data_IF_673187584089
#
_entry.id   IF_673187584089
#
_cell.length_a   1.000
_cell.length_b   1.000
_cell.length_c   1.000
_cell.angle_alpha   90.00
_cell.angle_beta   90.00
_cell.angle_gamma   90.00
#
_symmetry.space_group_name_H-M   'P 1'
#
loop_
_entity.id
_entity.type
_entity.pdbx_description
1 polymer ?
#
# COMPACT_ATOMS: atom_id res chain seq x y z
N UNK A 1 -32.71 22.93 -8.71
CA UNK A 1 -31.21 23.44 -9.21
C UNK A 1 -29.89 23.32 -7.74
N UNK A 2 -30.09 24.23 -6.41
CA UNK A 2 -29.09 24.49 -5.65
C UNK A 2 -28.90 23.40 -4.48
N UNK A 3 -30.02 22.74 -4.44
CA UNK A 3 -29.46 21.60 -3.58
C UNK A 3 -29.21 20.07 -3.94
N UNK A 4 -29.13 19.71 -4.88
CA UNK A 4 -28.21 18.84 -5.99
C UNK A 4 -27.08 18.89 -5.79
N UNK A 5 -26.37 20.23 -5.94
CA UNK A 5 -24.47 20.33 -6.10
C UNK A 5 -23.84 20.09 -4.68
N UNK A 6 -24.76 19.78 -3.47
CA UNK A 6 -24.23 19.83 -2.27
C UNK A 6 -24.33 18.43 -2.17
N UNK A 7 -24.56 17.35 -3.01
CA UNK A 7 -24.70 15.59 -2.19
C UNK A 7 -23.66 14.90 -2.68
N UNK A 8 -22.80 15.68 -3.56
CA UNK A 8 -21.30 15.34 -5.03
C UNK A 8 -20.08 15.27 -3.90
N UNK A 9 -20.04 16.50 -2.67
CA UNK A 9 -18.71 16.88 -2.37
C UNK A 9 -18.37 15.35 -0.87
N UNK A 10 -19.44 14.43 -0.89
CA UNK A 10 -19.78 13.32 0.82
C UNK A 10 -18.68 12.23 -0.59
N UNK A 11 -18.06 11.60 -1.46
CA UNK A 11 -17.49 11.13 -2.04
C UNK A 11 -15.98 11.59 -1.51
N UNK A 12 -15.59 11.92 -0.39
CA UNK A 12 -14.27 12.46 0.09
C UNK A 12 -13.96 10.82 0.84
N UNK A 13 -13.51 10.28 0.16
CA UNK A 13 -12.92 8.52 0.55
C UNK A 13 -12.92 8.99 1.97
N UNK A 14 -13.32 8.21 2.23
CA UNK A 14 -13.20 8.12 4.13
C UNK A 14 -12.31 7.18 4.58
N UNK A 15 -10.70 7.80 3.81
CA UNK A 15 -9.67 7.33 4.91
C UNK A 15 -9.92 7.73 6.39
N UNK A 16 -10.11 6.24 6.99
CA UNK A 16 -10.43 6.61 8.65
C UNK A 16 -8.91 6.83 8.93
N UNK A 17 -8.62 7.37 9.88
CA UNK A 17 -6.98 7.58 10.53
C UNK A 17 -6.32 6.35 10.96
N UNK A 18 -6.88 4.82 10.72
CA UNK A 18 -6.76 3.81 10.76
C UNK A 18 -5.88 3.56 9.38
N UNK A 19 -6.42 3.67 8.56
CA UNK A 19 -5.84 3.33 7.01
C UNK A 19 -4.92 4.33 6.35
N UNK A 20 -4.78 5.53 7.43
CA UNK A 20 -3.31 6.57 7.23
C UNK A 20 -1.99 6.10 6.90
N UNK A 21 -2.18 5.12 7.56
CA UNK A 21 -0.68 4.19 8.43
C UNK A 21 -0.49 2.99 8.08
N UNK A 22 -1.63 2.44 7.26
CA UNK A 22 -1.26 0.86 6.88
C UNK A 22 -0.37 0.76 5.56
N UNK A 23 -0.93 1.39 4.50
CA UNK A 23 0.51 1.59 3.12
C UNK A 23 1.95 1.83 3.46
N UNK A 24 2.16 2.37 4.30
CA UNK A 24 3.32 2.81 4.73
C UNK A 24 4.26 1.53 5.88
N UNK A 25 3.51 1.38 6.47
CA UNK A 25 3.49 0.04 7.51
C UNK A 25 3.75 -1.52 6.46
N UNK A 26 2.92 -1.67 5.95
CA UNK A 26 3.08 -2.69 4.63
C UNK A 26 4.01 -3.01 3.99
N UNK A 27 4.63 -1.72 3.20
CA UNK A 27 5.61 -1.40 2.47
C UNK A 27 6.91 -1.41 3.77
N UNK A 28 6.98 -0.69 4.58
CA UNK A 28 8.13 -1.30 5.49
C UNK A 28 8.48 -2.76 5.74
N UNK A 29 7.59 -3.76 6.12
CA UNK A 29 7.49 -4.55 6.29
C UNK A 29 8.37 -5.75 5.45
N UNK A 30 8.12 -5.45 4.36
CA UNK A 30 8.79 -5.69 2.50
C UNK A 30 10.26 -5.17 2.89
N UNK A 31 10.48 -4.01 2.88
CA UNK A 31 11.46 -3.86 2.76
C UNK A 31 12.52 -4.07 3.94
N UNK A 32 11.96 -4.18 5.23
CA UNK A 32 13.06 -4.58 6.23
C UNK A 32 13.08 -6.35 6.13
N UNK A 33 11.76 -7.43 5.54
CA UNK A 33 12.31 -8.89 5.61
C UNK A 33 13.45 -8.66 4.75
N UNK A 34 13.43 -7.58 2.93
CA UNK A 34 14.48 -8.49 2.49
C UNK A 34 15.57 -7.57 2.55
N UNK A 35 15.83 -6.82 3.32
CA UNK A 35 17.24 -5.73 3.65
C UNK A 35 18.18 -6.75 3.87
N UNK A 36 19.19 -6.53 2.60
CA UNK A 36 20.57 -7.55 3.36
C UNK A 36 20.56 -8.78 1.58
N UNK A 37 19.34 -8.90 2.00
CA UNK A 37 18.77 -9.96 0.64
C UNK A 37 19.07 -9.76 -1.37
N UNK A 38 19.77 -10.55 -1.45
CA UNK A 38 20.12 -10.42 -3.21
C UNK A 38 19.09 -11.82 -3.96
N UNK A 39 18.72 -12.74 -3.28
CA UNK A 39 18.08 -13.86 -3.95
C UNK A 39 16.80 -13.50 -5.13
N UNK A 40 16.89 -13.70 -6.09
CA UNK A 40 15.85 -13.37 -6.85
C UNK A 40 14.16 -12.91 -6.11
N UNK A 41 13.49 -13.70 -5.35
CA UNK A 41 12.50 -13.70 -4.55
C UNK A 41 12.37 -12.21 -4.00
N UNK A 42 13.62 -11.77 -3.15
CA UNK A 42 13.51 -10.27 -2.17
C UNK A 42 13.85 -9.44 -3.23
N UNK A 43 14.24 -9.52 -4.77
CA UNK A 43 14.98 -8.61 -5.38
C UNK A 43 13.29 -7.89 -5.88
N UNK A 44 12.67 -9.18 -6.36
CA UNK A 44 11.24 -8.95 -7.17
C UNK A 44 10.49 -8.46 -5.63
N UNK A 45 10.31 -9.00 -4.61
CA UNK A 45 9.47 -8.44 -3.76
C UNK A 45 10.17 -6.46 -3.75
N UNK A 46 11.45 -6.42 -3.78
CA UNK A 46 11.85 -4.92 -3.30
C UNK A 46 11.33 -4.08 -4.65
N UNK A 47 11.23 -4.99 -5.90
CA UNK A 47 10.71 -3.89 -6.81
C UNK A 47 9.23 -3.98 -7.01
N UNK A 48 8.35 -4.95 -6.12
CA UNK A 48 6.84 -5.18 -6.06
C UNK A 48 6.98 -3.81 -5.02
N UNK A 49 7.74 -3.71 -4.06
CA UNK A 49 7.12 -2.59 -3.14
C UNK A 49 7.52 -1.35 -3.47
N UNK A 50 8.59 -0.93 -4.11
CA UNK A 50 8.61 -0.25 -4.68
C UNK A 50 7.48 0.76 -5.55
N UNK A 51 6.70 0.11 -6.54
CA UNK A 51 5.79 0.12 -7.03
C UNK A 51 4.44 0.28 -5.94
N UNK A 52 4.44 -0.40 -5.27
CA UNK A 52 3.06 -0.32 -3.52
C UNK A 52 3.74 1.62 -3.63
N UNK A 53 4.97 2.23 -3.23
CA UNK A 53 5.10 3.03 -2.92
C UNK A 53 5.05 4.32 -3.57
N UNK A 54 5.04 3.81 -4.65
CA UNK A 54 5.03 5.09 -6.01
C UNK A 54 2.73 4.96 -5.78
N UNK A 55 2.57 3.87 -6.29
CA UNK A 55 1.21 3.85 -5.89
C UNK A 55 0.54 5.10 -4.75
N UNK A 56 1.00 4.58 -3.79
CA UNK A 56 0.90 5.28 -2.25
C UNK A 56 1.27 6.91 -2.50
N UNK A 57 2.21 7.31 -2.97
CA UNK A 57 2.65 8.77 -3.06
C UNK A 57 1.60 9.23 -4.25
N UNK A 58 0.88 8.44 -5.06
CA UNK A 58 -0.17 9.13 -5.92
C UNK A 58 -1.66 8.78 -5.68
N UNK A 59 -1.48 8.48 -4.31
CA UNK A 59 -2.72 8.38 -3.34
C UNK A 59 -4.05 7.14 -3.24
N UNK A 60 -3.23 6.49 -4.46
CA UNK A 60 -3.88 5.00 -4.86
C UNK A 60 -3.60 4.25 -3.78
N UNK A 61 -4.25 4.34 -2.45
CA UNK A 61 -4.37 3.35 -1.47
C UNK A 61 -4.11 1.91 -1.45
N UNK A 62 -5.25 1.94 -1.78
CA UNK A 62 -6.06 0.37 -2.38
C UNK A 62 -5.02 -0.57 -3.29
N UNK A 63 -4.75 0.18 -4.17
CA UNK A 63 -3.79 -0.81 -5.10
C UNK A 63 -2.44 -0.42 -4.37
N UNK A 64 -1.77 0.43 -3.74
CA UNK A 64 -0.97 0.37 -2.77
C UNK A 64 -0.55 -1.30 -2.18
N UNK A 65 -1.51 -1.56 -1.03
CA UNK A 65 -1.57 -2.31 -0.15
C UNK A 65 -1.93 -3.38 -1.04
N UNK A 66 -2.62 -3.74 -1.82
CA UNK A 66 -2.45 -4.98 -2.97
C UNK A 66 -1.04 -5.21 -3.59
N UNK A 67 -0.56 -4.37 -3.85
CA UNK A 67 1.39 -4.40 -4.04
C UNK A 67 2.03 -4.65 -2.94
N UNK A 68 1.21 -4.01 -1.58
CA UNK A 68 2.12 -4.96 -1.04
C UNK A 68 2.23 -6.12 -0.75
N UNK A 69 0.99 -6.50 -0.63
CA UNK A 69 0.41 -7.70 -0.19
C UNK A 69 1.03 -8.93 -1.39
N UNK A 70 1.02 -8.55 -2.79
CA UNK A 70 1.84 -9.63 -3.92
C UNK A 70 3.40 -9.34 -3.29
N UNK A 71 4.41 -8.11 -3.04
CA UNK A 71 5.83 -8.62 -2.85
C UNK A 71 5.63 -9.27 -1.71
N UNK A 72 4.86 -9.49 -0.51
CA UNK A 72 4.66 -10.57 0.36
C UNK A 72 4.54 -11.97 0.24
N UNK A 73 3.54 -11.75 -0.87
CA UNK A 73 3.67 -13.40 -1.19
C UNK A 73 4.44 -14.04 -1.90
N UNK A 74 5.08 -13.28 -2.53
CA UNK A 74 6.88 -13.65 -3.12
C UNK A 74 7.93 -13.88 -2.19
N UNK A 75 7.98 -13.14 -1.17
CA UNK A 75 8.76 -13.93 -0.10
C UNK A 75 8.40 -14.90 1.29
N UNK A 76 7.07 -15.20 1.08
CA UNK A 76 5.89 -15.69 1.86
C UNK A 76 5.87 -15.37 3.16
N UNK A 77 5.81 -13.55 3.21
CA UNK A 77 6.08 -13.06 4.91
C UNK A 77 4.00 -12.86 5.04
N UNK A 78 4.01 -13.22 6.01
CA UNK A 78 3.05 -12.68 6.41
C UNK A 78 2.70 -11.16 7.12
N UNK A 79 2.20 -10.45 6.49
CA UNK A 79 1.48 -8.97 6.95
C UNK A 79 0.97 -8.81 8.31
N UNK A 80 1.41 -7.69 9.12
CA UNK A 80 0.79 -7.15 10.10
C UNK A 80 0.03 -6.02 9.71
N UNK A 81 -1.45 -6.25 9.22
CA UNK A 81 -1.90 -4.90 9.15
C UNK A 81 -2.34 -4.38 10.63
N UNK A 82 -2.72 -3.25 10.61
CA UNK A 82 -3.35 -2.25 11.76
C UNK A 82 -4.92 -2.42 11.27
#
# INVERSE_FOLDING_TARGET
>A
MKKILMALAMVAVMASPALAFQCPLLIKQIEDATAGKTDANSTKAKAIAAEAKTLHAAGKHAESIVKAEEAAKVITLTLKKK
#
